data_IF_689013707090
#
_entry.id   IF_689013707090
#
_cell.length_a   1.000
_cell.length_b   1.000
_cell.length_c   1.000
_cell.angle_alpha   90.00
_cell.angle_beta   90.00
_cell.angle_gamma   90.00
#
_symmetry.space_group_name_H-M   'P 1'
#
loop_
_entity.id
_entity.type
_entity.pdbx_description
1 polymer ?
#
# COMPACT_ATOMS: atom_id res chain seq x y z
N UNK A 1 -9.31 88.48 6.81
CA UNK A 1 -8.83 87.66 8.15
C UNK A 1 -9.27 86.22 7.93
N UNK A 2 -8.71 85.08 8.15
CA UNK A 2 -9.01 84.17 8.80
C UNK A 2 -10.21 83.31 7.85
N UNK A 3 -9.53 82.08 6.76
CA UNK A 3 -9.39 80.82 6.91
C UNK A 3 -10.65 79.88 7.04
N UNK A 4 -10.85 79.30 6.09
CA UNK A 4 -11.64 78.23 5.55
C UNK A 4 -10.69 77.01 6.29
N UNK A 5 -11.53 76.15 7.14
CA UNK A 5 -11.01 74.89 7.36
C UNK A 5 -11.46 73.64 6.56
N UNK A 6 -10.75 72.81 6.10
CA UNK A 6 -11.19 71.85 5.36
C UNK A 6 -10.56 70.45 5.91
N UNK A 7 -11.51 69.78 6.80
CA UNK A 7 -11.28 68.48 7.28
C UNK A 7 -11.35 67.39 5.86
N UNK A 8 -9.51 67.63 5.79
CA UNK A 8 -8.97 65.89 4.94
C UNK A 8 -8.99 65.18 5.78
N UNK A 9 -10.00 63.74 5.76
CA UNK A 9 -9.53 62.56 6.26
C UNK A 9 -8.59 61.84 5.51
N UNK A 10 -7.27 62.04 6.10
CA UNK A 10 -6.00 60.42 5.86
C UNK A 10 -6.15 59.73 6.14
N UNK A 11 -7.05 58.75 5.29
CA UNK A 11 -7.02 57.00 5.35
C UNK A 11 -5.58 56.56 4.81
N UNK A 12 -4.61 56.71 5.49
CA UNK A 12 -3.62 55.47 5.40
C UNK A 12 -3.64 54.13 5.26
N UNK A 13 -3.80 53.47 3.53
CA UNK A 13 -3.74 52.68 3.39
C UNK A 13 -2.45 51.22 3.61
N UNK A 14 -2.08 51.14 4.19
CA UNK A 14 -1.28 49.89 4.51
C UNK A 14 -1.26 49.03 3.25
N UNK A 15 -0.54 49.37 2.41
CA UNK A 15 0.08 48.70 0.98
C UNK A 15 0.98 47.58 1.70
N UNK A 16 0.05 46.08 2.55
CA UNK A 16 1.01 44.86 2.47
C UNK A 16 1.32 44.61 1.58
N UNK A 17 3.08 44.93 1.04
CA UNK A 17 3.49 43.69 -0.25
C UNK A 17 3.02 42.00 0.35
N UNK A 18 2.41 41.83 -0.70
CA UNK A 18 1.89 40.41 -1.13
C UNK A 18 3.28 40.05 -2.03
N UNK A 19 4.47 39.13 -0.63
CA UNK A 19 5.33 37.97 -1.73
C UNK A 19 4.27 37.51 -2.01
N UNK A 20 4.44 37.59 -3.26
CA UNK A 20 3.23 36.03 -4.56
C UNK A 20 4.35 35.09 -4.41
N UNK A 21 3.97 34.39 -3.62
CA UNK A 21 4.62 32.95 -3.29
C UNK A 21 4.51 32.28 -4.18
N UNK A 22 5.51 32.25 -5.84
CA UNK A 22 5.77 32.02 -6.41
C UNK A 22 5.44 30.27 -6.60
N UNK A 23 4.86 29.84 -7.34
CA UNK A 23 4.97 28.21 -7.25
C UNK A 23 5.25 27.69 -8.59
N UNK A 24 6.24 26.27 -8.31
CA UNK A 24 7.54 25.77 -9.45
C UNK A 24 6.24 25.55 -9.83
N UNK A 25 6.35 25.21 -11.03
CA UNK A 25 5.31 24.20 -12.53
C UNK A 25 5.55 23.54 -11.99
N UNK A 26 4.11 22.41 -12.11
CA UNK A 26 4.18 21.30 -12.22
C UNK A 26 5.31 20.60 -12.75
N UNK A 27 6.08 19.34 -12.58
CA UNK A 27 7.21 18.97 -13.17
C UNK A 27 8.52 20.27 -13.44
N UNK A 28 8.02 20.72 -12.43
CA UNK A 28 9.08 21.86 -12.33
C UNK A 28 10.14 21.83 -11.17
N UNK A 29 11.49 22.94 -11.13
CA UNK A 29 12.35 22.85 -10.17
C UNK A 29 11.80 23.28 -8.99
N UNK A 30 11.99 22.81 -8.17
CA UNK A 30 11.60 23.59 -6.86
C UNK A 30 12.63 23.57 -5.53
N UNK A 31 13.93 22.90 -5.73
CA UNK A 31 14.87 23.09 -5.21
C UNK A 31 16.22 22.56 -5.35
N UNK A 32 17.54 22.38 -4.51
CA UNK A 32 18.55 21.85 -5.43
C UNK A 32 19.76 22.52 -4.94
N UNK A 33 21.05 22.68 -4.84
CA UNK A 33 21.79 23.01 -4.02
C UNK A 33 21.92 24.56 -5.16
N UNK A 34 22.11 25.82 -4.92
CA UNK A 34 22.07 26.88 -5.43
C UNK A 34 20.76 27.33 -6.10
N UNK A 35 19.74 26.90 -6.47
CA UNK A 35 18.36 27.02 -6.56
C UNK A 35 18.13 28.30 -5.73
N UNK A 36 17.80 29.35 -6.84
CA UNK A 36 16.92 30.68 -6.13
C UNK A 36 15.69 31.13 -6.49
N UNK A 37 14.93 30.11 -7.18
CA UNK A 37 13.74 30.36 -7.35
C UNK A 37 12.80 29.64 -6.68
N UNK A 38 11.36 29.06 -7.20
CA UNK A 38 10.79 28.80 -6.66
C UNK A 38 10.56 27.42 -5.54
N UNK A 39 10.38 27.29 -4.33
CA UNK A 39 10.23 26.53 -3.66
C UNK A 39 9.30 25.20 -3.38
N UNK A 40 8.19 26.00 -3.67
CA UNK A 40 6.67 25.72 -3.15
C UNK A 40 5.96 24.83 -4.02
N UNK A 41 5.46 23.81 -4.11
CA UNK A 41 4.68 23.18 -5.29
C UNK A 41 3.67 24.10 -5.20
N UNK A 42 2.93 23.88 -6.48
CA UNK A 42 1.03 23.66 -6.31
C UNK A 42 0.44 23.27 -5.91
N UNK A 43 -0.62 23.29 -5.22
CA UNK A 43 -1.70 22.09 -4.01
C UNK A 43 -1.31 20.82 -4.46
N UNK A 44 -1.64 19.86 -4.37
CA UNK A 44 -1.50 18.70 -4.24
C UNK A 44 0.14 17.87 -4.92
N UNK A 45 0.89 18.66 -5.13
CA UNK A 45 2.01 18.43 -5.70
C UNK A 45 3.23 18.98 -4.88
N UNK A 46 4.36 17.86 -4.39
CA UNK A 46 5.10 17.94 -3.31
C UNK A 46 7.01 18.08 -4.30
N UNK A 47 7.48 18.76 -3.39
CA UNK A 47 8.80 19.59 -4.09
C UNK A 47 10.08 17.57 -3.26
N UNK A 48 9.82 17.08 -4.55
CA UNK A 48 11.04 15.80 -4.73
C UNK A 48 12.30 15.81 -5.31
N UNK A 49 13.31 15.56 -3.85
CA UNK A 49 14.79 15.76 -4.21
C UNK A 49 15.03 14.24 -5.10
N UNK A 50 15.64 14.74 -6.66
CA UNK A 50 16.51 13.52 -7.20
C UNK A 50 17.47 13.44 -7.17
N UNK A 51 18.60 14.83 -6.92
CA UNK A 51 19.71 14.70 -6.34
C UNK A 51 20.65 15.83 -5.59
N UNK A 52 21.53 16.13 -5.72
CA UNK A 52 22.13 17.58 -4.87
C UNK A 52 21.53 18.71 -4.94
N UNK A 53 21.32 18.69 -6.41
CA UNK A 53 21.32 20.16 -7.20
C UNK A 53 20.08 20.45 -7.45
N UNK A 54 18.99 19.27 -7.91
CA UNK A 54 18.09 19.40 -8.34
C UNK A 54 16.68 18.60 -7.45
N UNK A 55 15.73 19.17 -7.43
CA UNK A 55 14.24 19.21 -6.72
C UNK A 55 13.44 18.85 -7.46
N UNK A 56 12.02 18.26 -7.75
CA UNK A 56 11.30 18.70 -8.79
C UNK A 56 10.04 18.37 -8.31
N UNK A 57 9.00 19.53 -8.87
CA UNK A 57 7.64 19.16 -8.31
C UNK A 57 6.84 17.73 -8.55
N UNK A 58 6.41 17.10 -8.10
CA UNK A 58 5.99 15.82 -8.42
C UNK A 58 4.34 15.72 -7.95
N UNK A 59 3.37 15.31 -8.71
CA UNK A 59 2.48 15.03 -7.92
C UNK A 59 2.39 13.91 -6.99
N UNK A 60 1.54 13.98 -5.92
CA UNK A 60 1.20 12.46 -4.26
C UNK A 60 2.86 12.83 -3.32
N UNK A 61 3.68 13.73 -3.88
CA UNK A 61 4.34 14.10 -2.78
C UNK A 61 4.08 14.78 -1.39
N UNK A 62 4.26 14.66 -0.42
CA UNK A 62 4.07 15.42 0.67
C UNK A 62 4.28 16.39 0.65
N UNK A 63 3.51 18.05 0.84
CA UNK A 63 4.06 19.07 0.75
C UNK A 63 4.75 19.18 2.05
N UNK A 64 6.15 19.37 1.84
CA UNK A 64 6.64 19.46 2.72
C UNK A 64 6.65 21.37 3.37
N UNK A 65 5.45 20.81 4.41
CA UNK A 65 4.86 22.34 5.24
C UNK A 65 5.49 22.61 6.82
N UNK A 66 6.38 23.37 7.20
CA UNK A 66 7.00 23.30 8.53
C UNK A 66 5.89 23.50 9.19
N UNK A 67 6.85 22.06 10.57
CA UNK A 67 6.23 21.85 11.91
C UNK A 67 5.36 23.15 12.39
N UNK A 68 4.44 23.28 13.16
CA UNK A 68 3.82 24.47 13.76
C UNK A 68 2.54 23.64 14.68
N UNK A 69 2.18 23.85 15.47
CA UNK A 69 1.43 22.92 17.34
C UNK A 69 -0.01 22.90 17.00
N UNK A 70 -0.78 22.44 17.61
CA UNK A 70 -1.44 22.41 18.61
C UNK A 70 -2.97 22.65 17.99
N UNK A 71 -4.26 21.42 17.98
CA UNK A 71 -5.68 21.73 18.97
C UNK A 71 -6.58 22.18 18.06
N UNK A 72 -7.61 21.35 17.81
CA UNK A 72 -9.01 21.78 17.99
C UNK A 72 -10.39 20.98 17.32
N UNK A 73 -10.65 19.89 17.84
CA UNK A 73 -11.76 19.88 17.77
C UNK A 73 -13.32 19.47 16.44
N UNK A 74 -13.64 18.33 16.18
CA UNK A 74 -15.16 17.97 16.05
C UNK A 74 -15.12 17.70 14.44
N UNK A 75 -15.44 16.81 13.79
CA UNK A 75 -16.93 15.95 14.41
C UNK A 75 -17.86 15.39 13.02
N UNK A 76 -17.79 14.65 12.65
CA UNK A 76 -18.35 14.06 11.32
C UNK A 76 -17.63 12.58 10.47
N UNK A 77 -19.08 11.76 10.77
CA UNK A 77 -18.97 10.55 10.83
C UNK A 77 -18.23 10.22 9.09
N UNK A 78 -17.63 8.90 9.28
CA UNK A 78 -16.86 8.20 7.49
C UNK A 78 -17.14 8.26 6.46
N UNK A 79 -16.99 7.88 5.56
CA UNK A 79 -17.04 7.06 4.33
C UNK A 79 -15.30 6.98 4.12
N UNK A 80 -15.35 5.45 3.77
CA UNK A 80 -14.08 4.76 3.34
C UNK A 80 -13.58 4.84 1.90
N UNK A 81 -13.00 6.26 1.82
CA UNK A 81 -12.17 6.36 0.52
C UNK A 81 -10.97 5.96 0.70
N UNK A 82 -10.45 4.73 -0.43
CA UNK A 82 -8.96 4.43 0.01
C UNK A 82 -8.51 4.99 0.23
N UNK A 83 -7.19 5.45 1.01
CA UNK A 83 -6.09 6.73 1.37
C UNK A 83 -5.07 5.58 0.55
N UNK A 84 -4.43 6.05 -0.68
CA UNK A 84 -3.21 5.26 -0.74
C UNK A 84 -2.40 6.45 -0.68
N UNK A 85 -1.23 6.10 0.48
CA UNK A 85 -0.06 6.71 0.75
C UNK A 85 1.04 6.76 -0.06
N UNK A 86 1.54 7.77 -0.42
CA UNK A 86 2.83 8.21 -1.14
C UNK A 86 3.68 7.31 -0.56
N UNK A 87 3.86 5.77 -0.87
CA UNK A 87 5.23 5.57 -0.73
C UNK A 87 5.91 4.54 -1.79
N UNK A 88 7.15 4.81 -1.92
CA UNK A 88 7.54 4.56 -3.47
C UNK A 88 7.61 3.10 -2.81
N UNK A 89 6.47 2.17 -4.10
CA UNK A 89 6.42 0.67 -4.35
C UNK A 89 7.80 -0.06 -4.30
N UNK A 90 8.05 -1.14 -3.57
CA UNK A 90 9.29 -1.55 -4.16
C UNK A 90 9.45 -2.17 -5.56
N UNK A 91 10.96 -2.14 -5.92
CA UNK A 91 11.33 -2.74 -6.98
C UNK A 91 11.36 -3.93 -7.26
N UNK A 92 11.24 -4.78 -7.75
CA UNK A 92 11.10 -6.61 -8.20
C UNK A 92 12.92 -7.07 -8.06
N UNK A 93 13.20 -7.79 -7.08
CA UNK A 93 14.54 -8.47 -6.86
C UNK A 93 14.41 -9.67 -8.24
N UNK A 94 15.91 -9.32 -8.67
CA UNK A 94 15.75 -10.71 -10.15
C UNK A 94 15.18 -12.39 -9.53
N UNK A 95 14.95 -13.20 -9.98
CA UNK A 95 14.32 -14.40 -9.88
C UNK A 95 13.13 -14.07 -8.55
N UNK A 96 12.19 -13.09 -8.15
CA UNK A 96 11.33 -12.73 -7.04
C UNK A 96 10.29 -12.93 -7.93
N UNK A 97 9.49 -12.35 -7.32
CA UNK A 97 7.68 -12.54 -8.36
C UNK A 97 7.03 -11.14 -7.14
N UNK A 98 6.39 -10.55 -7.29
CA UNK A 98 5.20 -9.77 -6.62
C UNK A 98 4.02 -10.76 -6.66
N UNK A 99 2.89 -10.94 -5.68
CA UNK A 99 1.51 -11.83 -5.87
C UNK A 99 0.65 -10.96 -5.80
N UNK A 100 -0.21 -11.43 -6.54
CA UNK A 100 -1.80 -10.73 -6.76
C UNK A 100 -3.21 -10.82 -6.84
N UNK A 101 -3.99 -10.72 -6.67
CA UNK A 101 -5.08 -11.34 -6.81
C UNK A 101 -5.86 -10.40 -8.11
N UNK A 102 -6.73 -11.57 -8.99
CA UNK A 102 -7.08 -11.04 -10.30
C UNK A 102 -8.50 -10.97 -10.59
N UNK A 103 -9.23 -11.08 -9.54
CA UNK A 103 -10.47 -10.90 -9.25
C UNK A 103 -10.56 -9.64 -8.51
N UNK A 104 -12.12 -9.08 -8.62
CA UNK A 104 -12.80 -7.90 -7.75
C UNK A 104 -13.06 -9.00 -6.30
N UNK A 105 -13.66 -8.63 -5.35
CA UNK A 105 -13.40 -7.00 -5.13
C UNK A 105 -11.35 -6.72 -4.66
N UNK A 106 -10.81 -7.90 -4.67
CA UNK A 106 -9.22 -7.71 -4.31
C UNK A 106 -8.34 -7.42 -5.11
N UNK A 107 -8.75 -7.26 -6.66
CA UNK A 107 -8.22 -6.73 -8.06
C UNK A 107 -6.44 -5.93 -7.87
N UNK A 108 -5.80 -6.38 -7.91
CA UNK A 108 -4.64 -5.40 -7.82
C UNK A 108 -4.27 -5.16 -6.50
N UNK A 109 -5.08 -5.89 -5.84
CA UNK A 109 -4.40 -5.83 -4.07
C UNK A 109 -2.93 -7.22 -4.10
N UNK A 110 -2.16 -6.96 -3.74
CA UNK A 110 -1.12 -7.90 -3.37
C UNK A 110 -0.20 -8.86 -2.26
N UNK A 111 -0.37 -9.34 -2.07
CA UNK A 111 0.32 -10.51 -1.19
C UNK A 111 1.30 -10.01 -0.33
N UNK A 112 1.27 -9.80 1.04
CA UNK A 112 2.11 -9.20 1.99
C UNK A 112 1.99 -9.88 3.62
N UNK A 113 2.99 -9.56 3.87
CA UNK A 113 2.80 -9.52 6.02
C UNK A 113 2.03 -8.11 6.09
N UNK A 114 1.05 -8.79 7.25
CA UNK A 114 -0.03 -7.78 7.91
C UNK A 114 0.79 -6.70 8.49
N UNK A 115 2.13 -6.90 9.12
CA UNK A 115 3.28 -6.31 9.47
C UNK A 115 4.01 -6.62 8.88
N UNK A 116 4.92 -5.34 8.09
CA UNK A 116 5.72 -5.44 7.30
C UNK A 116 6.83 -6.12 7.43
N UNK A 117 7.96 -6.65 6.90
CA UNK A 117 8.69 -7.56 7.09
C UNK A 117 8.58 -8.64 8.67
N UNK A 118 7.72 -8.80 9.02
CA UNK A 118 7.42 -9.57 10.21
C UNK A 118 6.75 -11.05 9.90
N UNK A 119 6.97 -11.94 10.68
CA UNK A 119 6.26 -12.68 11.01
C UNK A 119 4.58 -12.55 11.32
N UNK A 120 3.43 -12.71 10.88
CA UNK A 120 2.51 -12.04 10.82
C UNK A 120 1.28 -12.62 9.88
N UNK A 121 -0.18 -12.11 10.29
CA UNK A 121 -0.73 -12.58 8.99
C UNK A 121 -0.45 -12.42 7.67
N UNK A 122 -0.92 -13.31 6.89
CA UNK A 122 -0.74 -13.11 5.45
C UNK A 122 -2.04 -12.43 4.86
N UNK A 123 -2.28 -11.71 3.98
CA UNK A 123 -3.09 -10.27 4.00
C UNK A 123 -2.38 -9.80 2.69
N UNK A 124 -4.07 -9.28 1.95
CA UNK A 124 -3.83 -8.50 0.49
C UNK A 124 -3.86 -6.75 0.82
N UNK A 125 -2.79 -6.68 0.81
CA UNK A 125 -2.62 -4.96 0.64
C UNK A 125 -2.45 -4.06 -0.97
N UNK A 126 -1.89 -2.98 -0.67
CA UNK A 126 -1.72 -2.18 -1.80
C UNK A 126 -0.32 -2.36 -1.84
N UNK A 127 -0.35 -1.49 -3.41
CA UNK A 127 0.94 -2.10 -3.92
C UNK A 127 2.12 -1.59 -3.10
N UNK A 128 1.99 -0.20 -2.72
CA UNK A 128 3.08 0.24 -1.63
C UNK A 128 3.61 -0.56 -0.83
N UNK A 129 3.38 -1.64 -0.33
CA UNK A 129 3.54 -2.50 0.80
C UNK A 129 3.82 -3.81 0.41
N UNK A 130 3.50 -4.33 -0.91
CA UNK A 130 3.79 -5.72 -1.94
C UNK A 130 4.66 -6.46 -1.38
N UNK A 131 4.90 -7.48 -0.88
CA UNK A 131 5.34 -8.46 -0.88
C UNK A 131 5.98 -9.29 -1.75
N UNK A 132 7.80 -9.84 -1.96
CA UNK A 132 8.43 -10.34 -2.49
C UNK A 132 8.59 -11.50 -2.52
N UNK A 133 8.13 -12.73 -3.30
CA UNK A 133 8.01 -14.06 -3.31
C UNK A 133 8.62 -15.20 -4.09
N UNK A 134 8.98 -15.90 -4.01
CA UNK A 134 9.52 -16.85 -4.82
C UNK A 134 9.40 -18.43 -4.18
N UNK A 135 8.76 -19.61 -4.84
CA UNK A 135 8.79 -20.59 -4.65
C UNK A 135 10.03 -21.54 -4.42
N UNK A 136 10.36 -22.50 -3.58
CA UNK A 136 11.88 -23.20 -3.49
C UNK A 136 11.36 -24.39 -3.15
N UNK A 137 11.39 -25.32 -3.24
CA UNK A 137 11.22 -26.87 -2.32
C UNK A 137 9.80 -26.98 -1.52
N UNK A 138 8.67 -26.53 -2.47
CA UNK A 138 7.67 -26.77 -2.01
C UNK A 138 7.51 -25.25 -0.75
N UNK A 139 8.23 -24.41 -0.72
CA UNK A 139 7.90 -23.35 0.77
C UNK A 139 7.89 -21.93 -0.58
N UNK A 140 6.39 -21.71 -0.18
CA UNK A 140 6.44 -20.05 -0.31
C UNK A 140 6.99 -19.23 0.34
N UNK A 141 8.21 -18.29 -0.02
CA UNK A 141 9.22 -17.54 0.84
C UNK A 141 8.86 -16.12 0.57
N UNK A 142 8.84 -15.33 1.45
CA UNK A 142 8.69 -13.45 1.54
C UNK A 142 10.11 -13.33 1.60
N UNK A 143 10.53 -12.32 0.87
CA UNK A 143 11.57 -11.84 1.51
C UNK A 143 11.26 -10.53 2.61
N UNK A 144 11.69 -10.57 3.40
CA UNK A 144 11.68 -9.51 4.97
C UNK A 144 12.65 -9.02 5.60
N UNK A 145 13.46 -7.86 4.32
CA UNK A 145 14.10 -6.62 4.68
C UNK A 145 15.75 -7.63 4.97
N UNK A 146 16.28 -8.95 4.46
CA UNK A 146 17.16 -9.34 4.44
C UNK A 146 17.31 -10.65 4.68
N UNK A 147 15.52 -11.06 5.79
CA UNK A 147 15.67 -12.38 5.94
C UNK A 147 14.47 -12.80 5.31
N UNK A 148 13.70 -14.12 5.37
CA UNK A 148 13.20 -15.29 4.71
C UNK A 148 11.84 -15.18 5.39
N UNK A 149 10.91 -14.96 5.22
CA UNK A 149 9.85 -16.08 6.25
C UNK A 149 9.13 -16.24 5.11
N UNK A 150 8.67 -17.50 5.40
CA UNK A 150 7.72 -18.94 4.52
C UNK A 150 6.00 -18.61 5.21
N UNK A 151 5.32 -19.32 4.55
CA UNK A 151 4.36 -19.36 3.99
C UNK A 151 4.03 -20.70 4.92
N UNK A 152 2.79 -20.58 6.70
CA UNK A 152 2.88 -21.51 7.26
C UNK A 152 1.06 -21.61 7.02
N UNK A 153 0.52 -23.03 6.69
CA UNK A 153 -0.97 -22.80 6.46
C UNK A 153 -1.41 -24.01 8.10
N UNK A 154 -2.45 -23.51 8.23
CA UNK A 154 -3.09 -23.64 9.72
C UNK A 154 -3.79 -25.15 9.31
N UNK A 155 -3.60 -25.87 10.22
CA UNK A 155 -3.81 -27.49 10.33
C UNK A 155 -5.27 -27.11 10.21
N UNK A 156 -5.59 -28.43 9.46
CA UNK A 156 -7.44 -28.20 9.64
C UNK A 156 -7.59 -28.91 10.87
N UNK A 157 -8.47 -28.43 11.61
CA UNK A 157 -8.96 -28.74 13.24
C UNK A 157 -10.16 -29.84 13.08
N UNK A 158 -10.99 -29.80 12.30
CA UNK A 158 -12.30 -30.89 11.96
C UNK A 158 -12.91 -31.06 10.70
N UNK A 159 -14.09 -32.07 10.28
CA UNK A 159 -14.44 -31.95 9.18
C UNK A 159 -14.84 -30.94 8.63
N UNK A 160 -15.34 -29.67 9.43
CA UNK A 160 -16.60 -28.86 9.05
C UNK A 160 -15.56 -27.63 8.57
N UNK A 161 -14.23 -27.70 8.71
CA UNK A 161 -13.17 -26.58 8.50
C UNK A 161 -12.91 -26.26 6.86
N UNK A 162 -13.91 -25.03 6.34
CA UNK A 162 -13.57 -25.13 5.09
C UNK A 162 -13.05 -23.54 4.56
N UNK A 163 -11.70 -23.20 5.52
CA UNK A 163 -10.69 -22.59 5.02
C UNK A 163 -9.85 -22.39 6.08
N UNK A 164 -8.27 -22.47 5.57
CA UNK A 164 -7.07 -22.77 6.18
C UNK A 164 -6.25 -21.04 6.31
N UNK A 165 -6.02 -20.88 7.68
CA UNK A 165 -5.22 -19.40 7.79
C UNK A 165 -4.24 -19.51 6.90
N UNK A 166 -3.57 -18.61 6.04
CA UNK A 166 -2.24 -18.20 5.78
C UNK A 166 -1.32 -17.83 6.79
N UNK A 167 -0.48 -17.75 7.53
CA UNK A 167 0.96 -16.61 8.37
C UNK A 167 2.29 -17.20 7.57
N UNK A 168 2.90 -15.88 7.69
CA UNK A 168 4.30 -15.79 7.35
C UNK A 168 5.16 -16.27 9.38
N UNK A 169 6.18 -16.63 8.64
CA UNK A 169 6.92 -17.89 10.16
C UNK A 169 8.24 -17.71 9.64
N UNK A 170 8.93 -17.74 10.55
CA UNK A 170 10.53 -17.65 10.44
C UNK A 170 11.10 -19.33 9.86
N UNK A 171 9.78 -20.09 10.21
CA UNK A 171 9.80 -21.92 10.29
C UNK A 171 9.03 -22.31 9.33
N UNK A 172 9.56 -23.17 8.55
CA UNK A 172 8.80 -23.77 7.18
C UNK A 172 7.62 -23.94 7.31
N UNK A 173 6.67 -24.76 6.64
CA UNK A 173 5.35 -25.00 6.49
C UNK A 173 5.58 -26.79 6.57
N UNK A 174 5.37 -27.50 7.28
CA UNK A 174 5.59 -29.11 6.88
C UNK A 174 3.84 -29.30 6.50
N UNK A 175 2.64 -28.80 6.55
CA UNK A 175 1.45 -29.41 6.49
C UNK A 175 1.70 -29.73 5.18
N UNK A 176 1.97 -28.80 4.16
CA UNK A 176 1.94 -28.91 2.97
C UNK A 176 2.44 -28.05 1.99
N UNK A 177 2.35 -27.81 0.81
CA UNK A 177 3.17 -27.10 -0.57
C UNK A 177 2.94 -26.73 -1.38
N UNK A 178 3.36 -25.60 -1.45
CA UNK A 178 3.12 -24.28 -3.11
C UNK A 178 3.77 -24.58 -3.77
N UNK A 179 3.36 -24.18 -4.94
CA UNK A 179 4.19 -24.39 -6.46
C UNK A 179 3.23 -22.93 -7.37
N UNK A 180 4.21 -22.45 -8.23
CA UNK A 180 3.78 -22.09 -9.47
C UNK A 180 3.17 -22.85 -10.47
N UNK A 181 1.99 -22.64 -11.17
CA UNK A 181 1.46 -23.53 -12.27
C UNK A 181 1.10 -22.63 -12.75
N UNK A 182 2.16 -22.14 -14.27
CA UNK A 182 2.97 -20.85 -14.98
C UNK A 182 2.50 -19.54 -13.96
N UNK A 183 1.94 -18.78 -13.91
CA UNK A 183 1.85 -17.87 -12.37
C UNK A 183 0.98 -17.97 -11.71
N UNK A 184 -0.07 -19.00 -11.76
CA UNK A 184 -0.83 -19.32 -10.84
C UNK A 184 -0.26 -20.08 -9.53
N UNK A 185 -0.47 -19.09 -8.27
CA UNK A 185 -0.07 -19.74 -6.76
C UNK A 185 -1.25 -20.87 -6.46
N UNK A 186 -0.38 -22.31 -6.43
CA UNK A 186 -1.03 -23.35 -5.81
C UNK A 186 -0.96 -24.01 -4.80
N UNK A 187 -1.74 -24.50 -3.52
CA UNK A 187 -1.40 -24.85 -2.36
C UNK A 187 -2.02 -26.24 -2.77
N UNK A 188 -1.15 -27.55 -2.25
CA UNK A 188 -1.79 -28.93 -1.91
C UNK A 188 -1.16 -29.39 -0.73
N UNK A 189 -1.26 -30.19 -0.24
CA UNK A 189 -1.46 -30.78 0.95
C UNK A 189 -1.83 -32.38 0.97
N UNK A 190 -0.87 -33.81 1.16
CA UNK A 190 -1.13 -34.88 1.57
C UNK A 190 -2.46 -35.50 2.14
N UNK A 191 -2.56 -34.67 3.31
CA UNK A 191 -3.32 -35.20 4.51
C UNK A 191 -4.77 -33.94 3.87
N UNK A 192 -4.53 -32.91 3.54
CA UNK A 192 -5.82 -32.28 3.39
C UNK A 192 -6.48 -32.27 2.26
N UNK A 193 -7.31 -32.83 2.03
CA UNK A 193 -8.54 -32.92 0.55
C UNK A 193 -9.30 -31.58 0.09
N UNK A 194 -9.09 -31.31 -1.37
CA UNK A 194 -9.81 -30.15 -1.50
C UNK A 194 -10.21 -30.33 -3.40
N UNK A 195 -11.22 -29.55 -3.81
CA UNK A 195 -11.52 -29.31 -5.10
C UNK A 195 -10.77 -28.97 -6.19
N UNK A 196 -9.97 -27.66 -5.58
CA UNK A 196 -8.96 -27.12 -6.59
C UNK A 196 -7.85 -26.73 -5.62
N UNK A 197 -6.47 -26.79 -6.15
CA UNK A 197 -5.51 -26.05 -5.53
C UNK A 197 -4.56 -24.82 -5.63
N UNK A 198 -6.02 -24.17 -6.74
CA UNK A 198 -5.62 -22.62 -7.04
C UNK A 198 -6.35 -21.81 -6.34
N UNK A 199 -7.77 -22.29 -5.48
CA UNK A 199 -8.59 -21.44 -4.81
C UNK A 199 -8.43 -20.73 -3.60
N UNK A 200 -7.99 -19.61 -3.50
CA UNK A 200 -7.86 -18.89 -2.44
C UNK A 200 -9.40 -18.26 -1.65
N UNK A 201 -9.14 -17.80 -0.60
CA UNK A 201 -10.26 -17.18 -0.11
C UNK A 201 -9.52 -15.63 0.53
N UNK A 202 -10.14 -14.73 0.30
CA UNK A 202 -9.97 -13.10 1.23
C UNK A 202 -10.89 -12.95 1.96
N UNK A 203 -10.67 -13.14 3.39
CA UNK A 203 -11.91 -12.63 4.48
C UNK A 203 -10.88 -11.70 5.51
N UNK A 204 -12.13 -10.46 5.67
CA UNK A 204 -12.17 -9.49 6.25
C UNK A 204 -11.95 -9.87 7.59
N UNK A 205 -10.95 -9.44 8.01
CA UNK A 205 -11.21 -9.33 9.93
C UNK A 205 -11.74 -8.41 10.64
N UNK A 206 -12.18 -7.77 11.76
CA UNK A 206 -12.58 -7.07 12.99
C UNK A 206 -12.00 -5.75 12.62
N UNK A 207 -10.65 -6.08 11.93
CA UNK A 207 -9.93 -4.35 11.79
C UNK A 207 -9.78 -4.11 10.21
N UNK A 208 -10.72 -4.86 9.24
CA UNK A 208 -10.49 -4.55 8.26
C UNK A 208 -9.69 -5.15 6.74
N UNK A 209 -8.85 -5.77 7.84
CA UNK A 209 -7.38 -6.24 6.77
C UNK A 209 -7.96 -8.19 5.75
N UNK A 210 -7.47 -7.99 5.12
CA UNK A 210 -7.95 -8.60 4.24
C UNK A 210 -6.65 -10.21 4.23
N UNK A 211 -7.20 -10.83 5.08
CA UNK A 211 -6.29 -12.00 5.44
C UNK A 211 -6.43 -13.27 4.46
N UNK A 212 -5.73 -13.91 4.31
CA UNK A 212 -5.57 -14.99 3.38
C UNK A 212 -5.80 -16.01 3.72
N UNK A 213 -6.39 -17.43 3.24
CA UNK A 213 -7.00 -18.36 3.59
C UNK A 213 -6.66 -19.10 2.25
N UNK A 214 -6.45 -20.49 2.39
CA UNK A 214 -7.00 -21.69 1.57
C UNK A 214 -8.06 -21.99 1.39
N UNK A 215 -8.87 -22.03 0.44
CA UNK A 215 -10.29 -22.73 0.49
C UNK A 215 -10.42 -24.08 0.16
N UNK A 216 -10.68 -24.81 1.06
CA UNK A 216 -11.29 -26.19 1.53
C UNK A 216 -12.83 -26.72 0.27
N UNK A 217 -13.70 -25.57 0.16
CA UNK A 217 -14.76 -25.70 -0.49
C UNK A 217 -14.95 -25.78 -1.94
N UNK A 218 -16.09 -25.49 -2.38
CA UNK A 218 -16.19 -25.42 -4.16
C UNK A 218 -15.70 -23.92 -4.51
N UNK A 219 -15.01 -23.27 -5.14
CA UNK A 219 -14.47 -22.28 -5.58
C UNK A 219 -15.82 -21.49 -6.36
N UNK A 220 -16.76 -20.38 -5.95
CA UNK A 220 -17.44 -19.74 -6.42
C UNK A 220 -18.84 -19.63 -6.44
N UNK A 221 -19.03 -21.29 -5.16
CA UNK A 221 -20.25 -22.03 -4.78
C UNK A 221 -20.57 -22.04 -3.40
N UNK A 222 -19.52 -21.98 -2.95
CA UNK A 222 -19.58 -22.06 -1.13
C UNK A 222 -18.26 -21.17 -0.39
N UNK A 223 -18.28 -19.81 -1.39
CA UNK A 223 -17.44 -19.27 -0.11
C UNK A 223 -18.35 -18.88 1.33
N UNK A 224 -17.19 -18.81 1.99
CA UNK A 224 -17.87 -18.70 3.49
C UNK A 224 -18.44 -16.79 3.98
N UNK A 225 -19.45 -16.60 4.27
CA UNK A 225 -19.52 -15.35 4.59
C UNK A 225 -18.71 -14.21 5.32
N UNK A 226 -18.55 -13.64 4.41
CA UNK A 226 -17.24 -12.12 4.87
C UNK A 226 -16.12 -12.62 4.25
N UNK A 227 -16.25 -13.85 3.28
CA UNK A 227 -15.15 -13.88 2.19
C UNK A 227 -15.55 -13.69 1.04
N UNK A 228 -14.34 -13.54 0.04
CA UNK A 228 -14.69 -13.49 -1.42
C UNK A 228 -13.32 -14.88 -1.79
N UNK A 229 -13.78 -15.32 -3.07
CA UNK A 229 -13.09 -16.16 -3.53
C UNK A 229 -11.93 -15.60 -4.85
N UNK A 230 -10.75 -15.77 -4.59
CA UNK A 230 -10.17 -15.61 -5.59
C UNK A 230 -8.75 -16.47 -6.19
N UNK A 231 -8.49 -16.21 -7.10
CA UNK A 231 -6.84 -17.15 -7.41
C UNK A 231 -5.70 -15.71 -7.30
N UNK A 232 -4.67 -15.87 -7.01
CA UNK A 232 -3.30 -15.17 -6.93
C UNK A 232 -2.62 -15.57 -7.81
N UNK A 233 -1.77 -14.68 -8.20
CA UNK A 233 -0.64 -14.70 -9.73
C UNK A 233 0.61 -14.15 -8.89
N UNK A 234 1.75 -14.49 -9.50
CA UNK A 234 2.77 -14.05 -9.83
C UNK A 234 2.39 -12.84 -10.72
N UNK A 235 3.12 -11.85 -10.36
CA UNK A 235 3.72 -11.03 -11.49
C UNK A 235 4.93 -10.57 -11.01
N UNK A 236 5.40 -10.22 -12.80
CA UNK A 236 6.97 -10.18 -12.91
C UNK A 236 7.64 -8.48 -13.59
N UNK A 237 6.00 -7.45 -13.11
CA UNK A 237 6.75 -6.54 -13.46
C UNK A 237 7.24 -5.95 -12.23
N UNK A 238 8.51 -4.79 -13.06
CA UNK A 238 9.61 -4.30 -12.26
C UNK A 238 9.07 -3.39 -11.25
N UNK A 239 7.84 -3.66 -10.66
CA UNK A 239 7.29 -2.38 -9.73
C UNK A 239 5.67 -3.14 -9.75
N UNK A 240 4.84 -3.12 -8.83
CA UNK A 240 3.75 -3.48 -8.49
C UNK A 240 2.94 -2.28 -9.06
N UNK A 241 1.99 -2.70 -10.02
CA UNK A 241 0.83 -2.13 -10.56
C UNK A 241 -0.54 -1.33 -9.47
#
# INVERSE_FOLDING_TARGET
MTKLSIIAAVTSALIGGALAQSTAPQYGQCGGNGWTGPTTCPSGWGCVKSNEWYSQCLPGAPTATPTSTSSGGGGGNPTPTSTNPGGSVPTLMSGWNFIRAVTAPNFHKYLQSEVTNTASDAVLGEAVTAGQFKITDGQLIQYAGGTNLYAVVAPKTDSTTTKLKVTWSTTKDTLGQFKFSGDTVEWSSSTVTRPQTNAWLVCADSAGNKEVFINLGAYGYQTPAGCNDHTIHGFTGTTPD
#
